data_IF_837103136604
#
_entry.id   IF_837103136604
#
_cell.length_a   1.000
_cell.length_b   1.000
_cell.length_c   1.000
_cell.angle_alpha   90.00
_cell.angle_beta   90.00
_cell.angle_gamma   90.00
#
_symmetry.space_group_name_H-M   'P 1'
#
loop_
_entity.id
_entity.type
_entity.pdbx_description
1 polymer ?
#
# COMPACT_ATOMS: atom_id res chain seq x y z
N UNK A 1 28.71 -0.99 -15.05
CA UNK A 1 27.82 -1.94 -14.83
C UNK A 1 26.70 -0.62 -15.67
N UNK A 2 25.61 -1.11 -16.18
CA UNK A 2 24.34 -0.31 -17.09
C UNK A 2 23.54 -0.04 -16.17
N UNK A 3 23.20 1.56 -16.07
CA UNK A 3 22.13 2.18 -15.37
C UNK A 3 21.19 2.04 -15.98
N UNK A 4 19.92 1.66 -15.52
CA UNK A 4 18.73 1.17 -16.39
C UNK A 4 17.23 2.36 -16.20
N UNK A 5 17.19 2.98 -16.99
CA UNK A 5 15.87 3.75 -17.16
C UNK A 5 14.82 3.21 -17.40
N UNK A 6 13.27 2.80 -16.61
CA UNK A 6 11.99 1.95 -17.11
C UNK A 6 11.07 3.09 -17.01
N UNK A 7 10.89 3.58 -18.49
CA UNK A 7 9.21 4.10 -18.82
C UNK A 7 7.87 3.90 -18.02
N UNK A 8 6.81 4.29 -17.55
CA UNK A 8 5.56 3.74 -16.52
C UNK A 8 4.88 2.55 -17.97
N UNK A 9 5.13 2.91 -19.24
CA UNK A 9 4.92 1.62 -20.25
C UNK A 9 5.97 0.19 -20.00
N UNK A 10 7.05 0.30 -19.91
CA UNK A 10 8.19 -0.46 -19.31
C UNK A 10 7.43 -0.96 -18.26
N UNK A 11 7.57 -0.57 -17.12
CA UNK A 11 7.10 -1.33 -15.70
C UNK A 11 5.73 -1.71 -16.00
N UNK A 12 4.36 -0.97 -16.64
CA UNK A 12 3.35 -1.86 -17.40
C UNK A 12 3.62 -3.21 -17.61
N UNK A 13 4.61 -2.84 -19.18
CA UNK A 13 4.86 -4.31 -19.45
C UNK A 13 5.68 -5.52 -18.69
N UNK A 14 6.54 -5.07 -18.06
CA UNK A 14 7.29 -5.99 -16.87
C UNK A 14 5.99 -6.77 -15.90
N UNK A 15 5.52 -5.68 -15.28
CA UNK A 15 4.68 -5.95 -14.17
C UNK A 15 2.93 -7.28 -14.93
N UNK A 16 2.64 -6.56 -15.78
CA UNK A 16 1.89 -7.38 -16.31
C UNK A 16 2.08 -8.91 -17.16
N UNK A 17 3.35 -8.91 -17.44
CA UNK A 17 4.01 -10.48 -17.71
C UNK A 17 4.31 -11.36 -16.51
N UNK A 18 4.05 -10.81 -15.65
CA UNK A 18 4.35 -11.74 -14.40
C UNK A 18 3.65 -13.06 -13.84
N UNK A 19 4.00 -14.09 -13.81
CA UNK A 19 3.02 -15.29 -13.10
C UNK A 19 3.26 -15.48 -12.25
N UNK A 20 2.28 -16.29 -11.66
CA UNK A 20 2.03 -16.62 -10.40
C UNK A 20 3.51 -16.79 -9.38
N UNK A 21 4.29 -17.66 -9.86
CA UNK A 21 5.61 -18.12 -9.68
C UNK A 21 6.56 -16.69 -9.05
N UNK A 22 6.45 -15.79 -10.06
CA UNK A 22 7.16 -14.27 -10.08
C UNK A 22 6.33 -13.63 -9.12
N UNK A 23 4.84 -13.64 -9.36
CA UNK A 23 4.66 -12.67 -7.90
C UNK A 23 4.89 -13.42 -6.37
N UNK A 24 4.79 -14.63 -6.47
CA UNK A 24 5.41 -15.47 -4.73
C UNK A 24 6.77 -15.08 -4.37
N UNK A 25 7.78 -15.05 -5.61
CA UNK A 25 9.06 -14.60 -5.28
C UNK A 25 9.33 -13.05 -4.88
N UNK A 26 8.58 -12.14 -5.88
CA UNK A 26 8.61 -10.99 -4.96
C UNK A 26 8.08 -10.51 -4.02
N UNK A 27 7.06 -10.94 -3.29
CA UNK A 27 6.33 -11.46 -2.44
C UNK A 27 7.19 -11.73 -0.85
N UNK A 28 7.88 -13.05 -1.30
CA UNK A 28 9.15 -13.45 -0.86
C UNK A 28 10.38 -12.53 0.00
N UNK A 29 10.84 -11.86 -1.09
CA UNK A 29 11.96 -10.94 -0.81
C UNK A 29 11.57 -9.92 -0.54
N UNK A 30 10.07 -9.02 -0.72
CA UNK A 30 9.72 -8.37 0.03
C UNK A 30 9.27 -8.12 1.70
N UNK A 31 9.04 -9.77 1.69
CA UNK A 31 8.62 -10.14 2.96
C UNK A 31 10.03 -10.31 4.04
N UNK A 32 11.11 -10.26 2.99
CA UNK A 32 12.37 -10.78 3.81
C UNK A 32 12.65 -9.59 4.61
N UNK A 33 12.93 -8.49 3.90
CA UNK A 33 13.08 -7.05 3.64
C UNK A 33 12.50 -6.44 4.36
N UNK A 34 11.00 -7.45 4.56
CA UNK A 34 10.11 -6.34 6.17
C UNK A 34 10.55 -7.19 7.46
N UNK A 35 11.09 -8.24 7.22
CA UNK A 35 11.20 -8.68 8.63
C UNK A 35 12.34 -8.52 9.03
N UNK A 36 13.39 -8.40 8.12
CA UNK A 36 14.88 -7.49 8.53
C UNK A 36 14.13 -5.67 9.02
N UNK A 37 13.07 -4.98 8.45
CA UNK A 37 13.23 -3.90 9.25
C UNK A 37 12.64 -3.69 10.63
N UNK A 38 11.77 -5.03 10.57
CA UNK A 38 10.58 -5.19 12.24
C UNK A 38 11.40 -6.16 12.84
N UNK A 39 12.94 -6.65 12.66
CA UNK A 39 13.65 -6.73 13.53
C UNK A 39 15.38 -5.72 13.74
N UNK A 40 14.98 -5.63 15.03
CA UNK A 40 16.48 -4.81 15.68
C UNK A 40 17.29 -5.72 15.81
N UNK A 41 18.29 -5.92 15.23
CA UNK A 41 19.40 -6.89 15.29
C UNK A 41 20.40 -6.31 14.74
N UNK A 42 21.29 -5.65 16.17
CA UNK A 42 22.64 -4.94 16.00
C UNK A 42 23.90 -4.94 14.74
N UNK A 43 23.53 -6.13 14.02
CA UNK A 43 24.01 -6.51 12.87
C UNK A 43 23.57 -6.11 11.48
N UNK A 44 22.44 -5.59 11.73
CA UNK A 44 21.46 -5.30 10.40
C UNK A 44 21.53 -3.85 10.04
N UNK A 45 22.09 -3.00 9.75
CA UNK A 45 22.06 -1.77 8.86
C UNK A 45 20.64 -0.83 8.64
N UNK A 46 19.32 -1.69 8.53
CA UNK A 46 18.57 -1.42 7.81
C UNK A 46 16.90 -1.62 8.13
N UNK A 47 17.37 -2.18 9.61
CA UNK A 47 16.06 -2.24 10.41
C UNK A 47 15.18 -0.73 10.67
N UNK A 48 13.97 -0.26 11.08
CA UNK A 48 13.04 0.51 11.26
C UNK A 48 14.10 2.11 11.66
N UNK A 49 15.02 1.92 12.64
CA UNK A 49 16.06 2.98 13.33
C UNK A 49 16.35 3.77 12.75
N UNK A 50 17.18 3.08 11.08
CA UNK A 50 17.85 3.79 10.18
C UNK A 50 16.96 4.40 9.23
N UNK A 51 15.68 4.28 9.19
CA UNK A 51 14.65 4.59 7.96
C UNK A 51 14.71 6.15 8.53
N UNK A 52 14.94 6.95 7.41
CA UNK A 52 14.50 8.07 7.73
C UNK A 52 12.92 7.90 7.39
N UNK A 53 12.11 9.44 7.97
CA UNK A 53 10.71 9.31 7.87
C UNK A 53 10.87 10.53 6.41
N UNK A 54 9.71 10.01 5.89
CA UNK A 54 9.00 10.94 4.42
C UNK A 54 9.63 12.39 4.89
N UNK A 55 10.00 13.10 4.16
CA UNK A 55 10.28 14.55 4.12
C UNK A 55 9.10 14.82 3.25
N UNK A 56 8.54 16.08 3.09
CA UNK A 56 7.42 16.83 2.69
C UNK A 56 8.28 18.35 2.14
N UNK A 57 8.27 19.05 0.94
CA UNK A 57 8.30 20.14 0.40
C UNK A 57 7.43 20.74 0.13
N UNK A 58 6.96 21.63 0.18
CA UNK A 58 5.72 22.77 0.01
C UNK A 58 5.74 23.61 -0.42
N UNK A 59 5.36 23.84 -2.18
CA UNK A 59 5.39 25.02 -2.68
C UNK A 59 4.67 25.95 -2.59
N UNK A 60 4.38 27.43 -2.91
CA UNK A 60 3.82 28.30 -2.96
C UNK A 60 2.52 28.14 -3.73
N UNK A 61 2.82 27.58 -4.57
CA UNK A 61 1.75 27.37 -5.62
C UNK A 61 0.71 26.01 -4.95
N UNK A 62 1.16 26.07 -3.60
CA UNK A 62 -0.03 24.10 -2.67
C UNK A 62 0.47 22.71 -3.80
N UNK A 63 1.78 22.89 -4.08
CA UNK A 63 1.76 21.81 -5.00
C UNK A 63 2.90 21.48 -3.72
N UNK A 64 2.74 19.93 -3.36
CA UNK A 64 3.67 18.76 -2.16
C UNK A 64 4.74 17.87 -3.11
N UNK A 65 5.49 18.06 -2.47
CA UNK A 65 6.94 17.34 -2.99
C UNK A 65 6.55 16.58 -2.12
N UNK A 66 6.98 14.78 -2.14
CA UNK A 66 7.53 13.97 -0.72
C UNK A 66 8.78 12.93 -1.34
N UNK A 67 9.44 13.36 -0.76
CA UNK A 67 10.74 12.53 -0.45
C UNK A 67 10.71 11.05 0.35
N UNK A 68 10.96 10.36 0.17
CA UNK A 68 10.86 9.24 0.40
C UNK A 68 11.80 8.05 0.57
N UNK A 69 13.31 8.53 1.18
CA UNK A 69 14.40 7.84 1.35
C UNK A 69 14.31 6.20 2.08
N UNK A 70 15.03 5.45 1.36
CA UNK A 70 14.85 4.34 2.07
C UNK A 70 16.19 3.76 1.78
N UNK A 71 16.60 2.88 2.90
CA UNK A 71 17.76 1.73 2.69
C UNK A 71 17.46 0.84 2.85
N UNK A 72 17.96 -0.84 1.69
CA UNK A 72 17.83 -1.80 2.22
C UNK A 72 19.22 -2.72 2.61
N UNK A 73 19.41 -4.26 2.85
CA UNK A 73 20.77 -5.04 2.84
C UNK A 73 21.68 -4.24 1.72
N UNK A 74 21.00 -4.34 0.33
CA UNK A 74 21.92 -4.48 -1.16
C UNK A 74 21.86 -3.24 -1.94
N UNK A 75 20.87 -2.02 -1.22
CA UNK A 75 19.89 -1.21 -2.07
C UNK A 75 19.53 -0.06 -1.44
N UNK A 76 20.33 1.40 -1.78
CA UNK A 76 19.83 2.22 -0.96
C UNK A 76 18.94 3.59 -2.56
N UNK A 77 17.62 3.74 -1.61
CA UNK A 77 16.72 4.28 -2.54
C UNK A 77 16.17 5.92 -2.46
N UNK A 78 15.55 6.47 -3.59
CA UNK A 78 14.74 7.89 -3.13
C UNK A 78 13.28 7.94 -3.83
N UNK A 79 12.21 7.68 -3.40
CA UNK A 79 11.01 7.56 -4.24
C UNK A 79 10.72 9.38 -4.04
N UNK A 80 10.59 10.19 -5.30
CA UNK A 80 10.25 11.83 -5.52
C UNK A 80 8.58 11.76 -6.13
N UNK A 81 7.51 12.11 -5.35
CA UNK A 81 6.27 11.93 -5.98
C UNK A 81 5.81 13.53 -5.57
N UNK A 82 5.42 14.08 -6.01
CA UNK A 82 4.26 15.43 -6.19
C UNK A 82 2.98 15.14 -6.26
N UNK A 83 2.30 15.98 -5.32
CA UNK A 83 0.78 15.79 -5.16
C UNK A 83 0.57 17.05 -5.92
N UNK A 84 -0.14 17.35 -6.81
CA UNK A 84 -1.03 18.28 -7.25
C UNK A 84 -2.00 18.81 -6.05
N UNK A 85 -2.21 20.13 -5.79
CA UNK A 85 -3.09 20.96 -4.75
C UNK A 85 -4.45 20.32 -5.54
N UNK A 86 -5.41 19.61 -4.74
CA UNK A 86 -6.49 19.71 -4.70
C UNK A 86 -7.39 20.36 -4.52
N UNK A 87 -8.52 20.93 -5.86
CA UNK A 87 -9.24 21.84 -4.81
C UNK A 87 -9.73 21.68 -4.06
N UNK A 88 -9.92 22.37 -2.47
CA UNK A 88 -10.77 21.95 -1.60
C UNK A 88 -12.21 22.61 -1.76
N UNK A 89 -12.75 22.83 -2.91
CA UNK A 89 -13.83 23.63 -3.79
C UNK A 89 -14.65 22.07 -4.13
N UNK A 90 -15.38 21.10 -4.05
CA UNK A 90 -16.25 20.91 -4.35
C UNK A 90 -17.20 20.03 -3.49
N UNK A 91 -17.48 20.49 -2.20
CA UNK A 91 -19.04 19.98 -1.65
C UNK A 91 -19.45 20.93 -1.04
N UNK A 92 -20.28 21.92 -1.80
CA UNK A 92 -21.55 22.22 -1.06
C UNK A 92 -22.52 22.07 -2.68
N UNK A 93 -23.75 21.24 -2.11
CA UNK A 93 -25.19 21.43 -2.48
C UNK A 93 -26.24 20.75 -2.14
N UNK A 94 -26.76 21.88 -2.06
CA UNK A 94 -28.42 21.78 -1.57
C UNK A 94 -28.81 22.12 -0.02
N UNK A 95 -28.72 23.05 0.90
CA UNK A 95 -30.17 23.31 1.03
C UNK A 95 -30.50 24.50 1.33
N UNK A 96 -31.48 25.13 0.66
CA UNK A 96 -32.22 26.79 1.04
C UNK A 96 -32.42 26.98 2.11
N UNK A 97 -32.68 27.40 2.90
CA UNK A 97 -33.05 28.04 4.26
C UNK A 97 -32.88 29.37 4.66
N UNK A 98 -33.27 30.67 4.67
CA UNK A 98 -33.44 32.03 4.64
C UNK A 98 -32.67 32.69 5.80
N UNK A 99 -32.26 33.92 5.51
CA UNK A 99 -31.76 35.07 6.39
C UNK A 99 -31.26 35.15 7.58
N UNK A 100 -30.43 36.24 8.13
CA UNK A 100 -30.15 37.51 7.98
C UNK A 100 -28.50 37.29 8.66
N UNK A 101 -27.61 38.19 8.39
CA UNK A 101 -26.25 38.57 8.59
C UNK A 101 -25.43 39.71 9.87
N UNK A 102 -24.19 38.72 10.66
CA UNK A 102 -23.71 39.73 11.39
C UNK A 102 -22.08 39.05 11.24
N UNK A 103 -21.18 40.24 10.61
CA UNK A 103 -19.90 39.86 11.39
C UNK A 103 -18.97 39.64 12.65
N UNK A 104 -18.03 39.05 11.74
CA UNK A 104 -16.35 39.61 12.89
C UNK A 104 -15.79 38.55 13.08
N UNK A 105 -14.58 38.03 12.62
CA UNK A 105 -13.02 37.29 12.94
C UNK A 105 -12.28 36.86 13.50
N UNK A 106 -12.18 35.38 12.91
CA UNK A 106 -10.87 34.88 13.85
C UNK A 106 -9.94 33.90 12.66
N UNK A 107 -8.73 34.20 12.74
CA UNK A 107 -7.33 33.67 11.72
C UNK A 107 -7.26 32.29 11.69
N UNK A 108 -6.53 32.25 10.67
CA UNK A 108 -5.92 31.34 9.91
C UNK A 108 -5.08 30.01 11.16
N UNK A 109 -5.88 28.79 10.41
CA UNK A 109 -5.13 27.57 11.11
C UNK A 109 -3.53 26.80 10.63
N UNK A 110 -2.90 27.87 10.21
CA UNK A 110 -1.59 27.27 9.23
C UNK A 110 -0.43 27.45 10.68
N UNK A 111 -0.89 27.24 11.73
CA UNK A 111 0.26 27.98 12.53
C UNK A 111 0.49 26.02 13.94
N UNK A 112 0.95 25.98 13.85
CA UNK A 112 0.92 24.15 14.92
C UNK A 112 1.94 23.46 14.45
N UNK A 113 2.35 23.32 13.61
CA UNK A 113 3.30 21.97 13.51
C UNK A 113 4.66 22.34 13.13
N UNK A 114 5.74 22.69 14.34
CA UNK A 114 7.07 23.15 13.57
C UNK A 114 7.68 23.71 15.23
N UNK A 115 7.59 22.76 16.01
CA UNK A 115 8.26 23.00 16.98
C UNK A 115 9.06 21.24 17.56
N UNK A 116 10.16 21.35 17.25
CA UNK A 116 11.38 20.66 17.87
C UNK A 116 12.42 20.67 17.23
N UNK A 117 13.76 20.66 18.16
CA UNK A 117 15.09 20.05 18.17
C UNK A 117 15.78 21.49 17.20
N UNK A 118 15.85 22.45 18.07
CA UNK A 118 17.50 23.08 17.82
C UNK A 118 18.91 22.51 18.18
N UNK A 119 19.67 22.04 17.82
CA UNK A 119 20.97 22.42 18.29
C UNK A 119 22.02 23.00 17.52
N UNK A 120 22.90 23.95 18.03
CA UNK A 120 23.55 25.25 18.09
C UNK A 120 24.72 25.35 16.88
N UNK A 121 25.00 26.01 15.96
CA UNK A 121 26.63 26.82 15.95
C UNK A 121 26.38 28.29 15.08
N UNK A 122 26.51 29.54 16.30
CA UNK A 122 27.13 30.74 16.09
C UNK A 122 26.77 31.13 14.78
N UNK A 123 26.43 32.73 14.54
CA UNK A 123 26.56 33.56 13.48
C UNK A 123 27.77 34.46 13.36
N UNK A 124 28.18 34.66 11.93
CA UNK A 124 28.54 36.05 11.91
C UNK A 124 27.80 35.99 10.96
N UNK A 125 27.45 37.59 10.39
CA UNK A 125 27.19 38.71 9.33
C UNK A 125 28.08 40.18 9.46
N UNK A 126 28.36 40.50 7.92
CA UNK A 126 27.94 41.22 7.97
C UNK A 126 27.78 42.03 6.52
N UNK A 127 26.40 42.35 5.64
CA UNK A 127 26.23 43.68 5.07
C UNK A 127 26.81 44.11 4.03
N UNK A 128 26.19 44.81 3.19
CA UNK A 128 26.49 44.42 1.48
C UNK A 128 27.39 45.98 0.55
N UNK A 129 27.75 45.73 -0.58
CA UNK A 129 27.87 46.53 -1.58
C UNK A 129 27.66 46.54 -2.63
N UNK A 130 27.06 47.25 -3.54
CA UNK A 130 26.58 47.26 -4.96
C UNK A 130 27.25 46.73 -5.99
N UNK A 131 26.49 46.44 -7.43
CA UNK A 131 27.19 45.81 -8.47
C UNK A 131 27.74 46.26 -9.48
N UNK A 132 28.94 45.94 -10.02
CA UNK A 132 29.21 46.04 -11.27
C UNK A 132 30.22 45.03 -12.23
N UNK A 133 29.68 45.71 -13.70
CA UNK A 133 30.40 45.36 -15.30
C UNK A 133 30.15 43.57 -15.44
N UNK A 134 28.76 43.49 -16.34
CA UNK A 134 28.83 42.63 -17.28
C UNK A 134 29.39 43.01 -18.72
N UNK A 135 30.04 42.92 -19.70
CA UNK A 135 30.32 43.19 -20.98
C UNK A 135 29.13 42.41 -22.12
N UNK A 136 28.83 43.18 -23.41
CA UNK A 136 27.87 43.08 -24.31
C UNK A 136 27.68 42.07 -24.74
N UNK A 137 26.55 41.62 -25.18
CA UNK A 137 26.15 40.36 -25.59
C UNK A 137 26.62 40.21 -26.94
N UNK A 138 26.99 39.46 -27.44
CA UNK A 138 27.36 38.56 -28.84
C UNK A 138 26.35 37.66 -29.13
N UNK A 139 25.05 38.20 -29.62
CA UNK A 139 23.66 37.49 -30.21
C UNK A 139 24.49 36.14 -31.04
N UNK A 140 24.06 34.93 -31.07
CA UNK A 140 24.18 33.98 -32.22
C UNK A 140 22.51 33.83 -32.25
N UNK A 141 22.53 33.62 -33.73
CA UNK A 141 21.35 33.80 -34.45
C UNK A 141 21.48 32.19 -34.31
N UNK A 142 21.09 31.34 -33.74
CA UNK A 142 20.43 29.82 -33.70
C UNK A 142 19.10 29.30 -34.44
N UNK A 143 18.54 29.45 -35.61
CA UNK A 143 17.56 29.17 -36.17
C UNK A 143 17.28 27.67 -35.95
N UNK A 144 16.33 27.43 -34.88
CA UNK A 144 15.96 25.99 -34.86
C UNK A 144 15.39 25.70 -33.34
N UNK A 145 14.47 26.71 -32.69
CA UNK A 145 14.44 26.50 -31.28
C UNK A 145 12.74 25.38 -31.69
N UNK A 146 12.73 24.37 -32.31
CA UNK A 146 11.52 23.30 -31.49
C UNK A 146 11.34 23.54 -30.44
N UNK A 147 10.24 24.18 -30.25
CA UNK A 147 9.28 24.51 -29.20
C UNK A 147 9.01 23.14 -28.71
N UNK A 148 9.47 22.55 -27.62
CA UNK A 148 9.04 21.06 -27.07
C UNK A 148 7.53 22.07 -26.29
N UNK A 149 6.25 21.62 -27.16
CA UNK A 149 5.19 22.01 -26.33
C UNK A 149 4.99 20.44 -25.41
N UNK A 150 4.69 21.13 -24.55
CA UNK A 150 4.00 20.25 -23.42
C UNK A 150 2.67 20.38 -23.74
N UNK A 151 2.85 19.02 -23.96
CA UNK A 151 1.25 18.70 -24.00
C UNK A 151 0.62 18.45 -23.11
N UNK A 152 -0.31 19.68 -22.82
CA UNK A 152 -0.66 19.91 -21.81
C UNK A 152 -2.40 18.95 -22.31
N UNK A 153 -2.59 17.99 -21.88
CA UNK A 153 -4.01 16.86 -22.31
C UNK A 153 -4.80 18.27 -21.53
N UNK A 154 -5.43 18.76 -21.94
CA UNK A 154 -6.67 19.68 -21.65
C UNK A 154 -7.94 18.99 -21.08
N UNK A 155 -7.58 17.70 -20.16
CA UNK A 155 -8.30 16.76 -19.48
C UNK A 155 -8.47 18.12 -18.10
N UNK A 156 -9.60 18.28 -18.01
CA UNK A 156 -9.82 19.05 -16.97
C UNK A 156 -10.29 18.06 -15.64
N UNK A 157 -9.79 17.22 -15.52
CA UNK A 157 -9.80 15.88 -14.07
C UNK A 157 -8.69 15.83 -13.96
N UNK A 158 -7.99 16.61 -12.52
CA UNK A 158 -6.73 16.80 -12.22
C UNK A 158 -6.63 15.25 -12.18
N UNK A 159 -5.81 14.58 -12.25
CA UNK A 159 -5.22 13.64 -11.97
C UNK A 159 -4.71 13.05 -10.50
N UNK A 160 -5.72 12.19 -9.61
CA UNK A 160 -5.49 11.80 -8.37
C UNK A 160 -4.35 11.27 -8.74
N UNK A 161 -3.75 10.61 -9.58
CA UNK A 161 -2.66 9.73 -8.95
C UNK A 161 -1.23 10.50 -9.14
N UNK A 162 -0.14 9.84 -7.75
CA UNK A 162 0.34 11.03 -7.83
C UNK A 162 1.65 10.74 -8.51
N UNK A 163 2.19 11.48 -9.11
CA UNK A 163 3.25 11.58 -10.40
C UNK A 163 4.84 11.69 -9.31
N UNK A 164 6.10 10.68 -9.88
CA UNK A 164 6.57 9.94 -9.60
C UNK A 164 7.75 9.49 -9.78
N UNK A 165 9.14 9.75 -9.70
CA UNK A 165 9.87 8.26 -9.65
C UNK A 165 11.35 7.82 -8.72
N UNK A 166 11.30 6.78 -8.99
CA UNK A 166 11.96 6.20 -7.78
C UNK A 166 13.30 5.78 -8.35
N UNK A 167 14.52 6.34 -7.62
CA UNK A 167 15.81 6.48 -7.77
C UNK A 167 16.56 5.18 -7.23
N UNK A 168 16.93 3.97 -7.51
CA UNK A 168 18.17 3.37 -6.97
C UNK A 168 19.32 3.55 -7.62
N UNK A 169 20.38 2.88 -6.13
CA UNK A 169 21.55 2.83 -6.03
C UNK A 169 22.15 1.60 -5.59
N UNK A 170 23.05 1.19 -6.08
CA UNK A 170 23.92 -0.35 -5.56
C UNK A 170 24.57 -0.01 -3.71
N UNK A 171 25.35 -0.44 -3.45
CA UNK A 171 25.80 -0.45 -2.21
C UNK A 171 27.01 0.37 -2.20
N UNK A 172 27.74 0.53 -3.46
CA UNK A 172 28.74 1.15 -3.85
C UNK A 172 28.53 3.39 -3.78
N UNK A 173 27.24 3.32 -4.19
CA UNK A 173 26.65 5.06 -4.53
C UNK A 173 26.81 4.85 -6.27
N UNK A 174 26.79 3.81 -6.24
CA UNK A 174 26.24 4.07 -8.39
C UNK A 174 25.11 3.86 -8.57
N UNK A 175 24.62 4.57 -9.68
CA UNK A 175 22.86 4.75 -10.18
C UNK A 175 22.56 3.24 -10.59
N UNK A 176 21.98 3.16 -9.90
CA UNK A 176 20.97 1.47 -10.53
C UNK A 176 20.30 1.35 -11.43
N UNK A 177 19.23 2.26 -10.92
CA UNK A 177 17.88 2.50 -12.00
C UNK A 177 17.38 4.13 -11.96
N UNK A 178 16.66 4.16 -12.76
CA UNK A 178 15.53 4.90 -12.70
C UNK A 178 14.29 4.47 -13.27
N UNK A 179 13.28 4.92 -12.40
CA UNK A 179 12.09 3.86 -12.99
C UNK A 179 10.37 5.19 -12.44
N UNK A 180 9.40 5.31 -13.42
CA UNK A 180 8.62 5.71 -13.14
C UNK A 180 7.79 4.91 -11.87
N UNK A 181 7.48 5.77 -10.81
CA UNK A 181 6.84 5.54 -9.61
C UNK A 181 5.42 5.27 -9.83
N UNK A 182 4.53 5.61 -10.40
CA UNK A 182 3.24 5.74 -10.99
C UNK A 182 2.73 4.18 -10.52
N UNK A 183 2.97 3.38 -11.61
CA UNK A 183 2.46 2.21 -11.65
C UNK A 183 2.56 0.99 -10.59
N UNK A 184 4.14 1.17 -10.23
CA UNK A 184 5.06 0.64 -8.90
C UNK A 184 4.79 0.88 -7.66
N UNK A 185 4.15 2.04 -7.79
CA UNK A 185 3.86 2.44 -6.24
C UNK A 185 2.18 1.52 -6.36
N UNK A 186 1.11 1.33 -7.06
CA UNK A 186 0.43 0.87 -6.78
C UNK A 186 0.62 -1.02 -6.73
N UNK A 187 1.54 -1.54 -7.47
CA UNK A 187 1.60 -2.91 -7.78
C UNK A 187 2.22 -3.22 -6.20
N UNK A 188 3.24 -2.36 -5.91
CA UNK A 188 4.03 -3.00 -4.38
C UNK A 188 3.04 -2.54 -2.96
N UNK A 189 2.07 -2.32 -2.99
CA UNK A 189 1.19 -2.06 -2.11
C UNK A 189 0.04 -2.98 -2.28
N UNK A 190 -0.39 -3.24 -3.53
CA UNK A 190 -1.17 -4.48 -4.02
C UNK A 190 -0.26 -6.03 -3.00
N UNK A 191 1.29 -5.92 -3.75
CA UNK A 191 1.86 -7.37 -3.44
C UNK A 191 2.04 -7.27 -2.05
N UNK A 192 2.43 -6.29 -1.14
CA UNK A 192 2.44 -6.30 0.14
C UNK A 192 0.86 -7.13 0.78
N UNK A 193 -0.08 -6.19 0.52
CA UNK A 193 -1.26 -6.46 1.37
C UNK A 193 -2.13 -7.98 0.81
N UNK A 194 -1.58 -8.13 -0.18
CA UNK A 194 -1.96 -9.45 -0.46
C UNK A 194 -1.22 -10.71 -0.46
N UNK A 195 -0.26 -10.72 0.54
CA UNK A 195 0.99 -11.56 1.50
C UNK A 195 0.15 -12.49 2.24
N UNK A 196 -1.50 -11.29 2.79
CA UNK A 196 -1.49 -12.09 4.15
C UNK A 196 -3.25 -12.70 3.52
N UNK A 197 -4.06 -12.00 2.00
CA UNK A 197 -4.78 -12.40 1.26
C UNK A 197 -4.71 -13.89 1.02
N UNK A 198 -3.25 -14.51 0.07
CA UNK A 198 -2.98 -15.44 0.02
C UNK A 198 -3.37 -16.96 0.99
N UNK A 199 -2.96 -16.34 2.35
CA UNK A 199 -3.04 -17.72 3.17
C UNK A 199 -4.57 -17.59 3.50
N UNK A 200 -5.37 -16.81 3.14
CA UNK A 200 -7.23 -17.20 3.63
C UNK A 200 -7.79 -18.17 3.13
N UNK A 201 -8.36 -19.12 3.70
CA UNK A 201 -8.68 -20.78 3.75
C UNK A 201 -10.04 -20.33 2.27
N UNK A 202 -10.75 -18.77 2.84
CA UNK A 202 -11.80 -18.73 1.72
C UNK A 202 -11.48 -17.59 1.38
N UNK A 203 -11.53 -17.24 0.04
CA UNK A 203 -11.34 -16.26 -0.79
C UNK A 203 -12.27 -15.85 -1.62
N UNK A 204 -14.25 -17.05 -1.89
CA UNK A 204 -15.20 -16.54 -3.01
C UNK A 204 -15.59 -15.73 -3.29
N UNK A 205 -15.93 -14.31 -2.12
CA UNK A 205 -16.50 -13.28 -2.48
C UNK A 205 -15.10 -12.02 -2.18
N UNK A 206 -14.42 -11.45 -3.32
CA UNK A 206 -13.86 -10.90 -3.23
C UNK A 206 -14.88 -9.12 -3.36
N UNK A 207 -14.71 -8.33 -2.18
CA UNK A 207 -15.13 -5.98 -2.42
C UNK A 207 -13.53 -5.52 -2.58
N UNK A 208 -13.86 -4.77 -3.52
CA UNK A 208 -12.78 -3.71 -3.97
C UNK A 208 -13.44 -1.93 -4.02
N UNK A 209 -12.94 -1.15 -3.17
CA UNK A 209 -13.42 0.32 -3.19
C UNK A 209 -12.57 1.02 -4.03
N UNK A 210 -12.96 1.48 -4.80
CA UNK A 210 -12.59 2.19 -5.64
C UNK A 210 -12.09 1.62 -7.17
N UNK A 211 -11.89 2.65 -8.00
CA UNK A 211 -11.84 2.11 -9.73
C UNK A 211 -10.00 2.49 -10.30
N UNK A 212 -9.28 2.93 -9.57
CA UNK A 212 -8.19 3.17 -9.55
C UNK A 212 -6.68 2.62 -9.82
N UNK A 213 -5.87 3.03 -9.83
CA UNK A 213 -4.49 1.69 -10.17
C UNK A 213 -4.45 1.44 -9.07
N UNK A 214 -4.78 1.61 -7.72
CA UNK A 214 -4.77 0.50 -6.34
C UNK A 214 -5.88 -0.47 -6.35
N UNK A 215 -6.84 -0.22 -6.56
CA UNK A 215 -7.71 -1.21 -6.95
C UNK A 215 -7.20 -2.16 -7.89
N UNK A 216 -7.40 -1.55 -9.44
CA UNK A 216 -6.81 -2.32 -10.40
C UNK A 216 -5.68 -3.84 -10.02
N UNK A 217 -4.57 -3.16 -9.37
CA UNK A 217 -3.51 -3.99 -9.22
C UNK A 217 -3.63 -5.39 -7.77
N UNK A 218 -4.78 -4.60 -6.81
CA UNK A 218 -5.41 -5.13 -5.51
C UNK A 218 -6.48 -6.48 -6.61
N UNK A 219 -7.41 -6.10 -7.67
CA UNK A 219 -7.90 -7.09 -8.23
C UNK A 219 -7.11 -8.14 -8.84
N UNK A 220 -6.00 -7.70 -10.00
CA UNK A 220 -5.11 -8.89 -10.53
C UNK A 220 -4.30 -9.68 -9.49
N UNK A 221 -3.68 -8.71 -8.41
CA UNK A 221 -2.58 -9.87 -7.69
C UNK A 221 -3.55 -10.65 -6.89
N UNK A 222 -5.01 -10.56 -6.56
CA UNK A 222 -5.51 -11.32 -5.97
C UNK A 222 -5.81 -12.33 -7.13
N UNK A 223 -6.43 -12.11 -8.06
CA UNK A 223 -6.73 -12.69 -9.16
C UNK A 223 -5.48 -14.13 -9.88
N UNK A 224 -4.53 -13.48 -9.81
CA UNK A 224 -3.01 -14.41 -10.04
C UNK A 224 -3.28 -14.92 -8.87
N UNK A 225 -2.62 -15.01 -7.54
CA UNK A 225 -2.51 -15.80 -6.61
C UNK A 225 -3.96 -16.71 -6.18
N UNK A 226 -4.83 -16.78 -6.14
CA UNK A 226 -6.30 -17.42 -6.13
C UNK A 226 -7.29 -17.07 -7.19
N UNK A 227 -7.26 -16.97 -8.12
CA UNK A 227 -8.24 -16.65 -9.43
C UNK A 227 -9.35 -17.97 -9.11
N UNK A 228 -8.72 -18.96 -9.11
CA UNK A 228 -9.59 -20.26 -9.43
C UNK A 228 -10.53 -20.81 -8.14
N UNK A 229 -10.54 -19.96 -6.76
CA UNK A 229 -11.48 -19.89 -5.69
C UNK A 229 -12.42 -18.91 -5.95
N UNK A 230 -11.83 -17.29 -6.75
CA UNK A 230 -12.64 -16.60 -6.41
C UNK A 230 -14.07 -16.66 -7.21
N UNK A 231 -15.11 -16.49 -7.25
CA UNK A 231 -16.26 -16.52 -7.49
C UNK A 231 -16.91 -15.78 -7.53
N UNK A 232 -16.65 -14.64 -7.36
CA UNK A 232 -17.07 -13.37 -7.23
C UNK A 232 -16.19 -12.14 -7.23
N UNK A 233 -15.94 -11.35 -7.54
CA UNK A 233 -15.30 -9.87 -7.62
C UNK A 233 -16.37 -8.61 -7.85
N UNK A 234 -16.39 -8.11 -6.48
CA UNK A 234 -17.53 -6.74 -6.05
C UNK A 234 -16.79 -5.53 -6.45
N UNK A 235 -16.77 -4.46 -7.01
CA UNK A 235 -16.17 -3.63 -7.13
C UNK A 235 -17.55 -2.10 -7.26
N UNK A 236 -17.43 -1.54 -5.87
CA UNK A 236 -17.58 -0.30 -5.21
C UNK A 236 -17.06 1.17 -5.47
N UNK A 237 -17.58 1.60 -6.64
CA UNK A 237 -16.89 2.58 -6.97
C UNK A 237 -18.00 3.95 -7.33
N UNK A 238 -17.66 4.99 -7.07
CA UNK A 238 -18.90 6.61 -7.54
C UNK A 238 -19.24 6.77 -8.66
N UNK A 239 -18.33 6.16 -9.80
CA UNK A 239 -18.87 6.01 -10.96
C UNK A 239 -18.91 4.47 -11.69
N UNK A 240 -19.95 4.51 -12.53
CA UNK A 240 -20.44 2.98 -12.78
C UNK A 240 -18.95 2.64 -13.76
N UNK A 241 -19.30 4.00 -15.28
CA UNK A 241 -18.13 4.14 -16.06
C UNK A 241 -16.29 3.86 -15.71
N UNK A 242 -15.89 4.75 -14.68
CA UNK A 242 -14.93 4.54 -14.57
C UNK A 242 -14.55 2.78 -13.23
N UNK A 243 -15.82 2.24 -13.15
CA UNK A 243 -15.32 0.89 -12.87
C UNK A 243 -15.27 0.08 -14.13
N UNK A 244 -15.78 -0.03 -14.50
CA UNK A 244 -16.44 -0.69 -16.07
C UNK A 244 -15.21 -0.40 -17.09
N UNK A 245 -14.60 0.95 -16.92
CA UNK A 245 -13.28 0.91 -17.74
C UNK A 245 -11.76 0.43 -16.83
N UNK A 246 -11.62 0.22 -15.52
CA UNK A 246 -11.02 -0.75 -14.89
C UNK A 246 -11.08 -2.14 -15.28
N UNK A 247 -12.27 -2.48 -15.28
CA UNK A 247 -12.49 -4.20 -15.87
C UNK A 247 -12.44 -4.60 -17.06
N UNK A 248 -12.88 -3.66 -17.75
CA UNK A 248 -12.11 -3.73 -19.20
C UNK A 248 -10.89 -4.15 -19.33
N UNK A 249 -9.97 -2.68 -18.64
CA UNK A 249 -8.46 -3.02 -18.81
C UNK A 249 -7.84 -4.10 -17.88
N UNK A 250 -8.54 -4.68 -16.80
CA UNK A 250 -8.01 -5.58 -15.76
C UNK A 250 -7.96 -7.33 -17.33
N UNK A 251 -8.71 -7.32 -18.18
CA UNK A 251 -9.39 -8.52 -18.31
C UNK A 251 -9.14 -8.40 -20.26
N UNK A 252 -8.57 -6.95 -20.65
CA UNK A 252 -7.80 -6.62 -21.98
C UNK A 252 -7.48 -7.65 -22.32
N UNK A 253 -7.24 -7.99 -23.81
CA UNK A 253 -6.47 -9.43 -24.29
C UNK A 253 -5.29 -7.97 -24.60
N UNK A 254 -4.32 -8.90 -24.92
CA UNK A 254 -2.69 -8.46 -25.44
C UNK A 254 -2.95 -7.71 -26.78
N UNK A 255 -2.37 -6.69 -26.76
CA UNK A 255 -1.85 -5.42 -27.75
C UNK A 255 -0.50 -5.39 -27.34
N UNK A 256 0.44 -5.57 -26.37
CA UNK A 256 1.66 -5.11 -26.43
C UNK A 256 2.73 -6.16 -26.90
N UNK A 257 3.82 -5.45 -26.42
CA UNK A 257 4.69 -6.04 -26.93
C UNK A 257 5.52 -7.56 -26.05
N UNK A 258 5.19 -7.50 -24.81
CA UNK A 258 5.24 -8.66 -23.82
C UNK A 258 3.87 -9.34 -23.71
N UNK A 259 3.70 -10.32 -23.69
CA UNK A 259 2.33 -11.15 -23.24
C UNK A 259 2.45 -11.33 -21.58
N UNK A 260 1.09 -10.45 -21.67
CA UNK A 260 0.38 -10.55 -20.08
C UNK A 260 -0.13 -11.73 -19.92
N UNK A 261 0.32 -11.81 -18.74
CA UNK A 261 -0.01 -13.65 -17.78
C UNK A 261 -1.58 -13.00 -17.70
N UNK A 262 -2.07 -14.30 -18.18
CA UNK A 262 -3.54 -14.44 -18.31
C UNK A 262 -4.30 -14.53 -16.85
N UNK A 263 -5.33 -14.37 -16.40
CA UNK A 263 -6.11 -13.91 -15.13
C UNK A 263 -7.55 -14.58 -15.06
N UNK A 264 -8.35 -15.47 -14.41
CA UNK A 264 -8.91 -16.30 -13.95
C UNK A 264 -10.60 -14.60 -14.23
N UNK A 265 -11.31 -15.27 -15.04
CA UNK A 265 -12.90 -14.19 -14.83
C UNK A 265 -13.87 -14.36 -13.80
N UNK A 266 -13.51 -14.45 -12.61
CA UNK A 266 -14.91 -14.55 -11.52
C UNK A 266 -16.13 -13.61 -12.38
N UNK A 267 -17.83 -14.21 -11.72
CA UNK A 267 -18.78 -13.15 -11.56
C UNK A 267 -18.54 -11.34 -10.96
N UNK A 268 -18.56 -10.60 -12.13
CA UNK A 268 -17.98 -9.81 -11.95
C UNK A 268 -19.23 -8.95 -11.37
N UNK A 269 -20.05 -7.89 -10.38
CA UNK A 269 -20.64 -6.88 -10.09
C UNK A 269 -20.20 -5.27 -10.12
N UNK A 270 -21.13 -4.63 -10.24
CA UNK A 270 -20.26 -3.10 -9.46
C UNK A 270 -21.96 -2.38 -8.79
N UNK A 271 -20.98 -1.57 -8.10
CA UNK A 271 -22.04 -1.33 -6.77
C UNK A 271 -22.12 0.82 -7.32
N UNK A 272 -22.73 0.75 -6.86
CA UNK A 272 -22.22 2.89 -7.18
C UNK A 272 -23.45 3.31 -6.07
N UNK A 273 -23.09 3.96 -5.62
CA UNK A 273 -24.06 5.44 -4.59
C UNK A 273 -25.18 5.70 -5.40
N UNK A 274 -25.82 5.76 -6.53
CA UNK A 274 -26.71 6.30 -7.47
C UNK A 274 -27.82 5.39 -7.66
N UNK A 275 -27.36 4.02 -7.14
CA UNK A 275 -28.20 2.95 -7.42
C UNK A 275 -29.43 3.53 -5.91
N UNK A 276 -30.65 2.71 -6.43
CA UNK A 276 -31.77 3.18 -4.84
C UNK A 276 -31.58 2.21 -4.15
N UNK A 277 -31.38 0.67 -4.09
CA UNK A 277 -30.80 0.31 -3.17
C UNK A 277 -29.45 0.05 -2.63
N UNK A 278 -28.37 0.96 -3.13
CA UNK A 278 -27.03 1.07 -2.52
C UNK A 278 -26.82 0.32 -1.25
N UNK A 279 -27.61 0.94 -0.65
CA UNK A 279 -26.89 1.03 1.16
C UNK A 279 -27.58 -0.65 1.64
N UNK A 280 -28.85 -1.05 1.16
CA UNK A 280 -28.84 -2.65 0.73
C UNK A 280 -27.83 -3.43 0.41
N UNK A 281 -27.70 -3.02 -0.94
CA UNK A 281 -26.68 -4.19 -1.77
C UNK A 281 -24.97 -3.91 -1.02
N UNK A 282 -24.99 -2.83 -0.57
CA UNK A 282 -23.49 -2.57 -0.13
C UNK A 282 -23.40 -3.62 1.32
N UNK A 283 -24.55 -3.43 2.26
CA UNK A 283 -24.21 -4.14 3.56
C UNK A 283 -24.83 -5.54 3.14
N UNK A 284 -25.79 -6.07 1.99
CA UNK A 284 -25.63 -7.45 1.37
C UNK A 284 -24.10 -7.99 1.33
N UNK A 285 -23.48 -7.44 0.48
CA UNK A 285 -22.13 -7.52 -0.11
C UNK A 285 -21.16 -7.79 0.36
N UNK A 286 -20.76 -6.50 1.40
CA UNK A 286 -19.77 -6.41 2.60
C UNK A 286 -19.92 -7.71 3.79
N UNK A 287 -21.06 -8.45 4.04
CA UNK A 287 -21.64 -9.24 4.49
C UNK A 287 -21.23 -10.80 4.15
N UNK A 288 -21.27 -10.88 2.99
CA UNK A 288 -20.54 -11.99 1.87
C UNK A 288 -19.38 -11.95 1.71
N UNK A 289 -18.56 -10.89 1.57
CA UNK A 289 -16.95 -10.73 1.70
C UNK A 289 -16.29 -11.77 2.42
N UNK A 290 -15.54 -12.75 1.52
CA UNK A 290 -14.31 -13.19 2.62
C UNK A 290 -13.22 -12.34 2.39
N UNK A 291 -13.07 -11.31 1.44
CA UNK A 291 -11.84 -10.51 1.75
C UNK A 291 -12.69 -8.48 0.67
N UNK A 292 -12.18 -7.76 1.59
CA UNK A 292 -12.17 -6.27 1.13
C UNK A 292 -11.32 -5.82 1.26
N UNK A 293 -10.75 -5.28 -0.15
CA UNK A 293 -9.69 -3.99 -0.30
C UNK A 293 -10.14 -2.78 -0.11
N UNK A 294 -10.02 -1.88 0.52
CA UNK A 294 -10.48 0.08 0.75
C UNK A 294 -8.92 0.16 -0.09
N UNK A 295 -9.03 0.99 -1.17
CA UNK A 295 -8.33 1.52 -2.08
C UNK A 295 -8.58 3.18 -2.63
N UNK A 296 -9.64 3.95 -1.56
CA UNK A 296 -9.67 5.13 -2.26
C UNK A 296 -9.51 6.00 -0.79
N UNK A 297 -8.68 7.38 -1.67
CA UNK A 297 -8.02 8.14 -0.60
C UNK A 297 -9.91 9.42 -0.19
N UNK A 298 -9.92 8.50 1.15
CA UNK A 298 -11.72 8.81 1.92
C UNK A 298 -11.24 9.91 3.38
N UNK A 299 -11.92 10.50 3.38
CA UNK A 299 -11.87 11.79 4.83
C UNK A 299 -12.98 11.27 5.61
N UNK A 300 -13.87 10.29 5.24
CA UNK A 300 -14.88 9.21 5.82
C UNK A 300 -15.06 8.42 5.24
N UNK A 301 -15.04 7.22 6.59
CA UNK A 301 -15.43 5.87 6.66
C UNK A 301 -16.40 5.47 5.34
N UNK A 302 -15.47 4.46 4.51
CA UNK A 302 -16.72 3.92 3.37
C UNK A 302 -17.74 3.50 3.48
N UNK A 303 -18.19 2.77 4.55
CA UNK A 303 -19.84 2.27 5.08
C UNK A 303 -19.29 2.68 6.70
N UNK A 304 -20.94 2.43 7.14
CA UNK A 304 -21.13 1.87 8.73
C UNK A 304 -20.73 1.20 9.34
N UNK A 305 -19.69 1.37 10.37
CA UNK A 305 -19.23 0.16 11.32
C UNK A 305 -20.07 -1.44 11.59
N UNK A 306 -21.68 -0.71 11.79
CA UNK A 306 -22.62 -1.99 12.03
C UNK A 306 -22.54 -2.87 10.83
N UNK A 307 -22.28 -2.47 10.23
CA UNK A 307 -22.19 -3.15 8.62
C UNK A 307 -21.71 -4.31 8.83
N UNK A 308 -20.18 -4.86 9.84
CA UNK A 308 -19.33 -5.52 10.24
C UNK A 308 -19.07 -5.59 11.52
N UNK A 309 -19.34 -4.91 12.46
CA UNK A 309 -19.41 -5.01 14.21
C UNK A 309 -20.37 -5.72 14.60
N UNK A 310 -21.54 -5.60 13.98
CA UNK A 310 -22.87 -6.14 14.42
C UNK A 310 -22.81 -7.88 14.35
N UNK A 311 -23.80 -8.49 15.25
CA UNK A 311 -23.65 -9.74 15.52
C UNK A 311 -23.83 -10.43 14.19
N UNK A 312 -24.70 -10.43 13.55
CA UNK A 312 -24.28 -10.63 12.09
C UNK A 312 -23.33 -10.80 10.91
N UNK A 313 -22.60 -9.41 11.32
CA UNK A 313 -21.65 -8.85 10.58
C UNK A 313 -20.25 -9.79 11.05
N UNK A 314 -20.03 -10.00 12.58
CA UNK A 314 -19.18 -10.90 13.02
C UNK A 314 -19.18 -12.19 12.53
N UNK A 315 -20.41 -12.90 12.07
CA UNK A 315 -20.44 -14.12 11.97
C UNK A 315 -18.94 -14.84 10.91
N UNK A 316 -18.59 -14.13 10.13
CA UNK A 316 -17.68 -14.87 9.29
C UNK A 316 -16.18 -13.58 9.54
N UNK A 317 -14.88 -14.51 9.84
CA UNK A 317 -13.76 -13.92 10.08
C UNK A 317 -13.52 -13.33 8.24
N UNK A 318 -13.22 -12.02 8.30
CA UNK A 318 -12.82 -11.46 7.03
C UNK A 318 -11.23 -10.78 6.93
N UNK A 319 -10.50 -10.78 5.63
CA UNK A 319 -9.40 -9.86 5.58
C UNK A 319 -9.78 -8.40 4.88
N UNK A 320 -9.09 -7.56 5.77
CA UNK A 320 -9.56 -6.22 5.74
C UNK A 320 -8.34 -5.18 5.24
N UNK A 321 -7.82 -5.26 3.78
CA UNK A 321 -7.09 -4.25 3.66
C UNK A 321 -7.56 -2.94 3.20
N UNK A 322 -6.85 -1.84 4.22
CA UNK A 322 -7.10 -0.53 4.31
C UNK A 322 -5.44 0.41 3.82
N UNK A 323 -6.06 0.45 3.21
CA UNK A 323 -4.27 1.71 1.75
C UNK A 323 -4.56 2.61 0.97
N UNK A 324 -5.99 3.28 1.39
CA UNK A 324 -6.21 4.13 0.25
C UNK A 324 -5.96 5.56 1.04
N UNK A 325 -6.36 5.68 2.86
CA UNK A 325 -6.08 6.35 3.57
C UNK A 325 -4.69 6.52 4.43
N UNK A 326 -3.77 7.65 4.01
CA UNK A 326 -2.80 7.74 3.55
C UNK A 326 -2.01 9.01 4.38
N UNK A 327 -3.14 9.86 5.25
CA UNK A 327 -2.77 11.10 6.03
C UNK A 327 -4.13 11.08 7.27
N UNK A 328 -3.02 11.38 8.38
CA UNK A 328 -4.09 11.22 9.63
C UNK A 328 -5.64 11.85 9.60
N UNK A 329 -5.88 12.20 8.93
CA UNK A 329 -7.02 13.26 8.81
C UNK A 329 -8.06 12.40 7.85
N UNK A 330 -7.49 11.13 6.63
CA UNK A 330 -7.95 10.75 6.33
C UNK A 330 -8.34 9.35 7.09
N UNK A 331 -9.57 8.46 6.34
CA UNK A 331 -10.23 7.49 7.06
C UNK A 331 -10.71 6.84 5.77
N UNK A 332 -10.71 5.08 5.86
CA UNK A 332 -11.38 4.15 4.92
C UNK A 332 -12.20 3.53 6.01
N UNK A 333 -11.99 2.98 6.87
CA UNK A 333 -12.31 2.29 8.09
C UNK A 333 -12.90 3.30 9.60
N UNK A 334 -13.68 2.78 10.08
CA UNK A 334 -14.53 3.74 11.02
C UNK A 334 -13.34 2.90 12.09
N UNK A 335 -12.91 3.74 13.08
CA UNK A 335 -12.07 3.73 14.02
C UNK A 335 -12.89 2.35 15.09
N UNK A 336 -13.94 2.38 15.47
CA UNK A 336 -14.58 0.87 15.73
C UNK A 336 -14.65 -0.30 15.43
N UNK A 337 -14.24 -0.55 14.49
CA UNK A 337 -13.72 -1.75 13.45
C UNK A 337 -12.12 -1.94 14.10
N UNK A 338 -11.43 -1.04 14.27
CA UNK A 338 -10.00 -1.17 14.13
C UNK A 338 -9.75 -1.35 16.54
N UNK A 339 -10.94 -0.78 17.04
CA UNK A 339 -11.11 -0.85 18.33
C UNK A 339 -12.08 -2.50 18.57
N UNK A 340 -12.85 -2.77 17.74
CA UNK A 340 -13.12 -4.34 17.64
C UNK A 340 -12.41 -5.37 17.46
N UNK A 341 -11.43 -4.75 16.70
CA UNK A 341 -10.44 -5.90 16.20
C UNK A 341 -8.90 -6.37 17.11
N UNK A 342 -8.96 -5.18 18.03
CA UNK A 342 -7.95 -5.85 19.16
C UNK A 342 -8.34 -5.61 20.89
N UNK A 343 -9.78 -5.78 20.59
CA UNK A 343 -10.54 -5.95 22.12
C UNK A 343 -10.17 -7.30 22.72
N UNK A 344 -9.77 -7.24 23.90
CA UNK A 344 -9.68 -8.86 24.56
C UNK A 344 -10.97 -9.43 24.20
N UNK A 345 -10.68 -11.06 24.10
CA UNK A 345 -11.60 -12.06 23.93
C UNK A 345 -11.79 -13.10 25.24
N UNK A 346 -13.20 -11.40 25.63
CA UNK A 346 -13.85 -11.45 26.64
C UNK A 346 -14.98 -12.20 26.43
N UNK A 347 -14.49 -14.08 26.49
CA UNK A 347 -15.80 -15.08 26.34
C UNK A 347 -15.17 -16.33 26.69
N UNK A 348 -15.01 -16.91 28.36
CA UNK A 348 -15.04 -18.35 29.14
C UNK A 348 -16.38 -19.11 28.23
N UNK A 349 -16.50 -18.84 26.90
CA UNK A 349 -18.01 -19.71 26.92
C UNK A 349 -17.67 -20.34 25.75
N UNK A 350 -17.57 -21.92 25.91
CA UNK A 350 -17.78 -23.33 25.17
C UNK A 350 -18.64 -23.51 23.82
N UNK A 351 -19.35 -22.59 22.95
CA UNK A 351 -19.95 -22.32 22.04
C UNK A 351 -19.18 -22.51 20.66
N UNK A 352 -19.49 -22.81 19.59
CA UNK A 352 -18.66 -23.02 18.86
C UNK A 352 -18.96 -21.52 17.33
N UNK A 353 -18.64 -20.29 18.17
CA UNK A 353 -19.25 -19.25 17.68
C UNK A 353 -17.86 -18.36 16.97
N UNK A 354 -17.77 -17.88 16.11
CA UNK A 354 -16.44 -17.02 16.37
C UNK A 354 -15.44 -16.02 17.42
N UNK A 355 -14.59 -17.12 17.33
CA UNK A 355 -13.58 -16.42 18.43
C UNK A 355 -13.43 -14.55 18.48
N UNK A 356 -13.83 -13.53 19.76
CA UNK A 356 -13.81 -12.61 20.23
C UNK A 356 -12.42 -12.02 19.92
N UNK A 357 -12.21 -10.99 19.49
CA UNK A 357 -11.13 -10.49 18.69
C UNK A 357 -10.50 -10.93 17.53
N UNK A 358 -10.08 -9.63 16.35
CA UNK A 358 -9.09 -10.08 15.28
C UNK A 358 -7.61 -9.36 15.43
N UNK A 359 -6.80 -9.01 14.67
CA UNK A 359 -5.48 -8.20 15.01
C UNK A 359 -5.54 -7.04 13.93
N UNK A 360 -4.89 -6.06 14.20
CA UNK A 360 -4.94 -5.18 13.16
C UNK A 360 -3.20 -5.38 12.90
N UNK A 361 -2.91 -5.99 11.45
CA UNK A 361 -1.72 -5.46 11.13
C UNK A 361 -1.06 -4.52 10.08
N UNK A 362 -0.07 -4.07 10.20
CA UNK A 362 -0.06 -2.94 9.85
C UNK A 362 1.67 -2.72 9.09
N UNK A 363 2.17 -1.82 8.24
CA UNK A 363 3.21 -2.29 7.45
C UNK A 363 4.35 -1.90 7.85
N UNK A 364 4.11 -0.31 9.09
CA UNK A 364 4.89 0.03 10.21
C UNK A 364 4.34 0.40 11.16
N UNK A 365 4.58 -0.16 11.94
CA UNK A 365 4.09 0.57 13.26
C UNK A 365 3.95 2.53 13.98
N UNK A 366 5.47 2.56 13.55
CA UNK A 366 6.03 4.01 13.58
C UNK A 366 5.52 4.99 12.57
N UNK A 367 5.27 4.60 11.24
CA UNK A 367 4.19 5.50 10.46
C UNK A 367 3.49 5.54 10.29
N UNK A 368 2.50 4.17 10.72
CA UNK A 368 0.97 3.78 10.82
C UNK A 368 0.46 4.56 12.22
N UNK A 369 1.36 4.76 13.11
CA UNK A 369 0.93 5.88 14.44
C UNK A 369 1.21 7.44 14.13
N UNK A 370 1.82 7.83 13.04
CA UNK A 370 1.47 8.83 12.66
C UNK A 370 0.93 9.66 11.50
N UNK A 371 0.71 8.76 10.43
CA UNK A 371 0.40 9.03 9.30
C UNK A 371 -1.50 8.14 9.53
N UNK A 372 -1.35 6.81 9.68
CA UNK A 372 -2.98 6.34 9.86
C UNK A 372 -4.12 6.92 10.83
N UNK A 373 -5.01 8.10 9.71
CA UNK A 373 -6.19 8.02 10.43
C UNK A 373 -7.32 7.48 11.23
N UNK A 374 -7.49 6.02 10.68
CA UNK A 374 -8.00 5.17 11.29
C UNK A 374 -7.31 4.50 12.60
N UNK A 375 -6.19 4.11 12.44
CA UNK A 375 -5.42 4.02 13.91
C UNK A 375 -5.30 4.94 14.75
N UNK A 376 -4.64 6.22 14.42
CA UNK A 376 -4.74 7.53 15.44
C UNK A 376 -5.93 7.54 15.90
N UNK A 377 -7.06 7.84 15.18
CA UNK A 377 -8.84 7.88 15.57
C UNK A 377 -9.08 7.02 16.77
N UNK A 378 -8.75 6.03 16.31
CA UNK A 378 -9.19 4.03 17.06
C UNK A 378 -8.56 4.17 18.82
N UNK A 379 -7.51 5.19 18.19
CA UNK A 379 -6.59 5.50 19.78
C UNK A 379 -5.49 4.27 20.37
N UNK A 380 -5.31 3.15 19.22
CA UNK A 380 -4.39 2.29 19.24
C UNK A 380 -2.86 2.76 19.94
N UNK A 381 -2.41 1.98 20.38
CA UNK A 381 -0.86 1.32 20.48
C UNK A 381 -0.18 0.96 19.84
N UNK A 382 1.09 0.80 20.09
CA UNK A 382 1.77 -0.28 19.08
C UNK A 382 2.06 -1.27 19.74
N UNK A 383 1.89 -1.61 20.83
CA UNK A 383 1.15 -2.65 21.64
C UNK A 383 0.01 -3.16 20.86
N UNK A 384 -0.71 -3.52 20.59
CA UNK A 384 -2.20 -3.31 19.57
C UNK A 384 -2.39 -3.58 18.34
N UNK A 385 -0.73 -3.83 17.91
CA UNK A 385 -0.86 -3.68 16.16
C UNK A 385 0.23 -4.41 16.23
N UNK A 386 0.67 -5.44 14.96
CA UNK A 386 1.65 -6.18 14.61
C UNK A 386 2.28 -5.66 13.01
N UNK A 387 3.55 -5.63 12.84
CA UNK A 387 3.96 -5.28 11.74
C UNK A 387 3.67 -6.71 10.67
N UNK A 388 4.16 -6.27 9.86
CA UNK A 388 3.68 -7.26 8.96
C UNK A 388 5.20 -8.58 8.46
N UNK A 389 5.87 -8.02 8.77
CA UNK A 389 7.30 -8.50 8.77
C UNK A 389 7.72 -8.86 10.01
N UNK A 390 6.94 -8.82 11.17
CA UNK A 390 7.05 -10.00 12.33
C UNK A 390 6.16 -11.75 12.06
N UNK A 391 5.28 -11.07 11.24
CA UNK A 391 4.42 -12.11 11.03
C UNK A 391 4.63 -13.29 9.87
N UNK A 392 5.62 -12.25 9.46
CA UNK A 392 6.79 -13.29 7.97
C UNK A 392 7.36 -14.47 8.78
N UNK A 393 7.84 -14.04 10.18
CA UNK A 393 8.79 -15.65 10.84
C UNK A 393 8.13 -16.05 11.54
N UNK A 394 7.00 -15.61 12.15
CA UNK A 394 6.08 -16.99 13.17
C UNK A 394 5.91 -18.36 12.05
N UNK A 395 5.73 -17.63 11.02
CA UNK A 395 5.33 -18.91 9.99
C UNK A 395 6.86 -19.56 9.59
N UNK A 396 7.80 -19.19 9.01
CA UNK A 396 9.02 -19.60 8.68
C UNK A 396 9.46 -20.73 9.76
N UNK A 397 9.14 -20.10 11.21
CA UNK A 397 9.73 -20.83 12.50
C UNK A 397 9.19 -21.86 12.66
N UNK A 398 7.87 -21.69 12.13
CA UNK A 398 6.50 -22.76 11.88
C UNK A 398 6.91 -24.07 11.09
N UNK A 399 7.24 -23.94 9.93
CA UNK A 399 7.31 -24.80 8.88
C UNK A 399 8.97 -25.49 9.23
N UNK A 400 9.70 -24.65 9.78
CA UNK A 400 10.92 -25.32 9.90
C UNK A 400 10.82 -26.41 10.85
N UNK A 401 10.55 -25.65 11.75
CA UNK A 401 10.17 -27.33 13.06
C UNK A 401 9.42 -28.30 12.68
N UNK A 402 8.53 -28.38 11.62
CA UNK A 402 7.58 -28.79 11.04
C UNK A 402 8.59 -29.92 10.16
N UNK A 403 9.05 -29.36 9.17
CA UNK A 403 9.85 -30.07 8.40
C UNK A 403 10.79 -31.06 9.12
N UNK A 404 11.43 -30.70 10.22
CA UNK A 404 12.56 -30.85 11.22
C UNK A 404 12.20 -32.15 11.80
N UNK A 405 10.83 -32.15 12.07
CA UNK A 405 10.01 -33.20 13.08
C UNK A 405 9.62 -34.13 11.98
N UNK A 406 9.03 -34.35 10.62
CA UNK A 406 8.88 -34.77 9.60
C UNK A 406 10.50 -35.44 9.14
N UNK A 407 11.25 -34.92 9.14
CA UNK A 407 12.46 -35.73 8.64
C UNK A 407 13.15 -36.70 9.85
N UNK A 408 12.78 -36.30 10.66
CA UNK A 408 13.32 -37.44 11.91
C UNK A 408 12.32 -38.58 11.88
N UNK A 409 11.24 -38.47 12.03
CA UNK A 409 10.13 -39.59 11.40
C UNK A 409 10.43 -40.75 10.61
N UNK A 410 10.75 -40.16 9.39
CA UNK A 410 11.31 -41.03 8.36
C UNK A 410 12.71 -41.67 8.04
N UNK A 411 13.19 -41.68 9.40
CA UNK A 411 14.35 -42.68 9.64
C UNK A 411 14.46 -43.79 10.63
N UNK A 412 13.47 -43.67 11.15
CA UNK A 412 13.32 -44.64 12.06
C UNK A 412 12.33 -45.80 11.42
N UNK A 413 13.05 -46.89 11.50
CA UNK A 413 12.30 -48.48 11.20
C UNK A 413 11.69 -48.96 12.75
N UNK A 414 10.48 -48.97 12.50
CA UNK A 414 9.76 -49.91 13.77
C UNK A 414 8.98 -49.12 14.87
N UNK A 415 7.72 -49.19 14.27
CA UNK A 415 6.55 -49.57 15.98
C UNK A 415 6.49 -48.77 17.26
N UNK A 416 5.47 -47.89 16.97
CA UNK A 416 4.62 -47.77 18.22
C UNK A 416 4.31 -46.54 18.49
N UNK A 417 2.66 -46.92 18.48
CA UNK A 417 1.85 -44.96 18.15
C UNK A 417 1.97 -44.58 19.62
N UNK A 418 2.99 -43.71 19.39
CA UNK A 418 3.43 -42.91 20.41
C UNK A 418 2.24 -41.50 20.78
N UNK A 419 1.47 -41.30 21.52
CA UNK A 419 0.51 -40.33 21.60
C UNK A 419 1.77 -39.09 21.95
N UNK A 420 2.31 -38.24 20.68
CA UNK A 420 3.16 -37.25 20.84
C UNK A 420 2.15 -36.05 21.47
N UNK A 421 2.59 -35.47 23.05
CA UNK A 421 1.86 -34.59 23.57
C UNK A 421 2.48 -32.87 22.84
N UNK A 422 1.57 -32.43 22.32
CA UNK A 422 1.56 -31.01 21.67
C UNK A 422 2.56 -29.93 22.60
N UNK A 423 4.02 -29.57 22.29
CA UNK A 423 4.33 -28.71 22.91
C UNK A 423 3.48 -27.27 23.13
N UNK A 424 3.47 -26.42 24.57
CA UNK A 424 2.98 -25.37 24.19
C UNK A 424 3.50 -24.21 22.85
N UNK A 425 4.66 -24.53 22.25
CA UNK A 425 5.02 -23.57 21.58
C UNK A 425 4.07 -23.97 20.02
N UNK A 426 4.06 -25.57 19.74
CA UNK A 426 3.28 -25.47 18.56
C UNK A 426 1.95 -25.16 18.78
N UNK A 427 1.23 -25.00 19.88
CA UNK A 427 -0.21 -24.91 20.17
C UNK A 427 -0.40 -23.59 19.78
N UNK A 428 0.55 -22.73 19.99
CA UNK A 428 0.26 -21.35 20.02
C UNK A 428 0.38 -21.23 18.32
N UNK A 429 1.17 -21.67 17.52
CA UNK A 429 1.68 -21.39 16.08
C UNK A 429 0.43 -21.98 15.20
N UNK A 430 -0.69 -22.93 15.43
CA UNK A 430 -1.13 -23.46 15.02
C UNK A 430 -2.35 -22.26 15.49
N UNK A 431 -2.71 -21.91 16.32
CA UNK A 431 -3.65 -20.89 16.86
C UNK A 431 -3.69 -19.96 16.15
N UNK A 432 -2.40 -18.85 15.65
CA UNK A 432 -2.26 -17.96 15.09
C UNK A 432 -2.48 -18.16 13.47
N UNK A 433 -2.02 -19.69 13.03
CA UNK A 433 -2.22 -19.26 11.49
C UNK A 433 -3.62 -20.01 11.20
N UNK A 434 -4.41 -20.87 12.12
CA UNK A 434 -5.93 -20.87 12.06
C UNK A 434 -6.51 -19.57 11.91
N UNK A 435 -5.94 -18.77 12.87
CA UNK A 435 -6.45 -16.84 13.16
C UNK A 435 -6.63 -16.32 11.97
N UNK A 436 -5.11 -16.20 10.96
CA UNK A 436 -4.58 -15.15 10.25
C UNK A 436 -5.37 -16.24 9.05
N UNK A 437 -6.00 -17.24 8.67
CA UNK A 437 -6.79 -18.40 7.83
C UNK A 437 -7.90 -18.10 8.15
N UNK A 438 -8.58 -17.93 9.31
CA UNK A 438 -10.09 -17.54 9.10
C UNK A 438 -10.72 -16.74 10.03
N UNK A 439 -9.74 -16.36 10.55
CA UNK A 439 -10.19 -14.94 11.91
C UNK A 439 -10.36 -13.84 11.28
N UNK A 440 -10.36 -12.41 11.60
CA UNK A 440 -10.64 -10.99 11.18
C UNK A 440 -9.71 -10.23 11.41
N UNK A 441 -8.86 -10.32 10.37
CA UNK A 441 -7.70 -9.56 9.95
C UNK A 441 -7.86 -8.18 9.45
N UNK A 442 -7.84 -7.35 9.96
CA UNK A 442 -7.32 -6.07 9.57
C UNK A 442 -5.51 -5.63 9.10
N UNK A 443 -5.50 -5.30 7.54
CA UNK A 443 -4.09 -5.01 7.04
C UNK A 443 -4.38 -2.79 6.90
N UNK A 444 -3.75 -2.74 7.63
CA UNK A 444 -3.32 -0.96 7.22
C UNK A 444 -2.12 -1.07 7.10
N UNK A 445 -1.95 0.04 6.03
CA UNK A 445 -0.81 0.57 5.56
C UNK A 445 -0.93 2.25 4.85
N UNK A 446 0.48 2.39 4.97
CA UNK A 446 0.69 4.02 4.86
C UNK A 446 1.71 4.37 3.93
N UNK A 447 2.43 2.86 3.41
CA UNK A 447 3.40 2.41 2.32
C UNK A 447 4.81 3.30 3.35
N UNK A 448 5.84 2.24 2.73
CA UNK A 448 7.19 3.11 3.54
C UNK A 448 8.28 2.80 2.47
N UNK A 449 8.82 3.98 2.13
CA UNK A 449 10.04 3.51 1.38
C UNK A 449 10.89 2.12 1.06
N UNK A 450 10.85 1.80 2.04
CA UNK A 450 11.58 0.35 1.59
C UNK A 450 10.81 -0.54 0.73
N UNK A 451 9.52 -0.61 1.10
CA UNK A 451 8.38 -1.44 -0.23
C UNK A 451 8.91 -0.98 -1.43
N UNK A 452 9.34 0.18 -1.68
CA UNK A 452 9.41 1.20 -3.01
C UNK A 452 10.65 0.07 -3.53
N UNK A 453 11.74 0.60 -2.66
CA UNK A 453 13.03 -0.26 -2.84
C UNK A 453 13.53 -1.25 -3.31
N UNK A 454 12.97 -1.79 -2.49
CA UNK A 454 12.68 -3.91 -2.76
C UNK A 454 12.29 -4.07 -4.26
N UNK A 455 10.88 -3.51 -4.03
CA UNK A 455 10.42 -4.05 -5.59
C UNK A 455 10.78 -3.90 -6.62
N UNK A 456 11.59 -2.16 -6.45
CA UNK A 456 12.20 -1.32 -7.53
C UNK A 456 13.62 -2.31 -8.26
N UNK A 457 13.93 -2.68 -7.00
CA UNK A 457 15.04 -3.36 -7.46
C UNK A 457 14.72 -4.32 -8.11
N UNK A 458 13.97 -5.60 -7.60
CA UNK A 458 13.77 -6.62 -8.17
C UNK A 458 12.71 -6.27 -9.70
N UNK A 459 12.53 -5.55 -9.67
CA UNK A 459 11.70 -5.23 -10.77
C UNK A 459 12.73 -4.91 -12.46
N UNK A 460 13.86 -3.84 -11.94
CA UNK A 460 15.25 -3.61 -12.68
C UNK A 460 15.57 -5.10 -13.42
N UNK A 461 15.93 -5.97 -11.97
CA UNK A 461 16.71 -6.83 -12.71
C UNK A 461 15.41 -8.17 -13.36
N UNK A 462 14.25 -8.20 -13.23
CA UNK A 462 13.48 -8.89 -14.33
C UNK A 462 13.64 -7.97 -15.82
N UNK A 463 13.06 -6.46 -15.59
CA UNK A 463 13.73 -5.71 -16.86
C UNK A 463 14.96 -6.11 -17.75
N UNK A 464 15.90 -6.12 -17.23
CA UNK A 464 17.32 -6.57 -17.63
C UNK A 464 17.34 -8.20 -18.12
N UNK A 465 16.83 -8.86 -17.63
CA UNK A 465 16.73 -10.27 -18.03
C UNK A 465 15.68 -10.36 -19.10
N UNK A 466 14.69 -9.11 -19.53
CA UNK A 466 13.84 -9.35 -20.47
C UNK A 466 14.08 -8.19 -21.76
N UNK A 467 15.55 -7.51 -21.86
CA UNK A 467 15.49 -6.45 -22.22
C UNK A 467 14.72 -5.03 -22.47
N UNK A 468 14.13 -4.99 -21.44
CA UNK A 468 13.04 -3.69 -21.36
C UNK A 468 13.72 -2.92 -20.79
N UNK A 469 13.31 -1.84 -21.36
CA UNK A 469 13.54 -0.16 -20.94
C UNK A 469 15.04 0.13 -21.33
N UNK A 470 15.81 1.61 -21.24
CA UNK A 470 17.07 2.19 -21.75
C UNK A 470 18.07 1.63 -20.87
N UNK A 471 18.75 1.31 -21.23
CA UNK A 471 20.41 1.22 -20.46
C UNK A 471 20.91 1.73 -21.03
N UNK A 472 21.78 2.43 -20.36
CA UNK A 472 23.05 3.51 -20.58
C UNK A 472 24.11 2.81 -19.96
N UNK A 473 25.40 2.80 -20.69
CA UNK A 473 26.58 2.15 -20.18
C UNK A 473 27.24 3.44 -19.30
N UNK A 474 28.23 3.33 -18.38
CA UNK A 474 29.32 4.01 -17.95
C UNK A 474 28.84 5.28 -17.29
N UNK A 475 27.54 5.08 -16.55
CA UNK A 475 26.66 6.28 -16.05
C UNK A 475 27.56 5.92 -14.36
#
# INVERSE_FOLDING_TARGET
MSFTILSDDAVKSVLHALDKDDVLALQQTLADSLHVYSNDDDTNGCDSSYQLPRQSLRQKDGRTTLFMPACSNDNVGIKVVTLSAGDSSSAAGHSRGSSTPSSKDAPSLAQSLSQSLSSASMSSSPSPSSPADAPPDIEYNIKGRASIQYGASNNKTAATTPRGALTLFDSTGLMRALINAEEITAFRTALASTMLFKKRQNVHDVTIFGAGKQAYWHARLALILRGDDIHHLNIVNRSFDGAQRMIESLFRRDDGPVARHPIHQPKLAIITPHHPEYQRLLKQTLRQSAAIFCTVPSEEPLFPPAVLTSTEGRRRGRYISAVGSYKPHMVELHPDILRQAVAPDHGNHHHKHARQGGAVIVDSIEACMREAGEVIQAGLSGREVVELGELVMLKRDAEMRKRESEEQEGSGSGGKFLHHKRTKSQSYDDGLTDWLERGNVVYKSVGIGLMDIVVGAQLVDIADSRNIGVQIQDF
#
